data_IF_961836573333
#
_entry.id   IF_961836573333
#
_cell.length_a   1.000
_cell.length_b   1.000
_cell.length_c   1.000
_cell.angle_alpha   90.00
_cell.angle_beta   90.00
_cell.angle_gamma   90.00
#
_symmetry.space_group_name_H-M   'P 1'
#
loop_
_entity.id
_entity.type
_entity.pdbx_description
1 polymer ?
#
# COMPACT_ATOMS: atom_id res chain seq x y z
N UNK A 1 0.29 37.67 -29.24
CA UNK A 1 0.07 35.99 -28.53
C UNK A 1 1.44 35.06 -28.64
N UNK A 2 2.11 35.98 -27.81
CA UNK A 2 3.58 35.02 -26.87
C UNK A 2 3.83 35.05 -25.79
N UNK A 3 2.63 35.34 -24.88
CA UNK A 3 2.88 35.15 -23.33
C UNK A 3 2.02 33.91 -23.13
N UNK A 4 0.84 33.28 -23.74
CA UNK A 4 -0.09 32.43 -23.66
C UNK A 4 1.01 30.82 -24.16
N UNK A 5 2.09 31.27 -24.84
CA UNK A 5 2.85 29.75 -25.24
C UNK A 5 3.91 29.35 -23.80
N UNK A 6 4.74 30.10 -23.03
CA UNK A 6 5.41 30.17 -21.90
C UNK A 6 4.69 29.54 -20.84
N UNK A 7 3.41 30.33 -20.81
CA UNK A 7 2.30 28.94 -19.84
C UNK A 7 2.42 27.63 -19.76
N UNK A 8 2.10 27.13 -21.17
CA UNK A 8 2.23 25.88 -21.57
C UNK A 8 3.10 25.10 -21.16
N UNK A 9 4.65 25.51 -21.46
CA UNK A 9 5.58 25.02 -20.81
C UNK A 9 6.04 24.72 -19.70
N UNK A 10 5.30 25.31 -18.78
CA UNK A 10 5.84 24.80 -17.49
C UNK A 10 4.76 24.23 -16.56
N UNK A 11 4.11 24.23 -17.35
CA UNK A 11 3.47 22.82 -16.81
C UNK A 11 3.95 21.01 -17.00
N UNK A 12 5.01 21.23 -17.73
CA UNK A 12 5.75 19.99 -18.17
C UNK A 12 7.16 19.51 -17.22
N UNK A 13 7.11 20.38 -16.16
CA UNK A 13 7.84 19.79 -15.60
C UNK A 13 7.19 19.26 -13.69
N UNK A 14 6.20 19.37 -13.79
CA UNK A 14 5.52 18.77 -12.78
C UNK A 14 4.72 17.79 -13.03
N UNK A 15 5.51 16.48 -12.97
CA UNK A 15 5.28 15.26 -12.84
C UNK A 15 6.18 14.10 -12.93
N UNK A 16 7.24 14.23 -11.56
CA UNK A 16 7.17 12.87 -11.21
C UNK A 16 6.98 12.62 -10.12
N UNK A 17 4.90 12.69 -9.64
CA UNK A 17 4.73 11.83 -9.01
C UNK A 17 5.33 10.64 -8.92
N UNK A 18 6.66 10.36 -7.91
CA UNK A 18 6.64 8.69 -7.59
C UNK A 18 5.89 8.62 -6.22
N UNK A 19 4.60 7.81 -7.23
CA UNK A 19 4.01 7.00 -6.34
C UNK A 19 4.79 5.91 -5.53
N UNK A 20 4.69 5.86 -4.10
CA UNK A 20 5.80 5.26 -3.46
C UNK A 20 5.65 3.94 -3.81
N UNK A 21 7.44 3.06 -4.20
CA UNK A 21 7.41 2.13 -4.85
C UNK A 21 6.82 1.40 -3.19
N UNK A 22 5.72 -0.07 -3.97
CA UNK A 22 4.87 -1.01 -3.05
C UNK A 22 5.93 -1.41 -2.20
N UNK A 23 5.68 -1.28 -0.48
CA UNK A 23 6.96 -2.46 -0.09
C UNK A 23 6.82 -3.57 -0.53
N UNK A 24 8.04 -4.19 0.04
CA UNK A 24 7.77 -5.73 -0.34
C UNK A 24 7.80 -6.80 0.96
N UNK A 25 7.91 -6.17 2.16
CA UNK A 25 7.38 -6.53 3.46
C UNK A 25 7.10 -5.37 4.71
N UNK A 26 6.22 -5.61 5.34
CA UNK A 26 5.53 -4.35 6.31
C UNK A 26 5.04 -5.98 7.46
N UNK A 27 5.67 -4.47 8.40
CA UNK A 27 5.11 -4.80 9.78
C UNK A 27 3.42 -5.01 10.26
N UNK A 28 2.70 -4.40 9.85
CA UNK A 28 1.32 -4.74 10.16
C UNK A 28 0.42 -4.15 9.33
N UNK A 29 -0.64 -4.37 9.13
CA UNK A 29 -2.27 -3.72 8.46
C UNK A 29 -2.70 -3.15 10.02
N UNK A 30 -3.30 -1.88 9.35
CA UNK A 30 -4.66 -1.09 10.35
C UNK A 30 -5.36 -1.07 9.36
N UNK A 31 -6.26 -1.13 9.49
CA UNK A 31 -7.79 -0.11 9.40
C UNK A 31 -7.85 1.09 9.42
N UNK A 32 -7.92 2.20 8.51
CA UNK A 32 -8.49 3.63 8.58
C UNK A 32 -9.46 3.92 8.66
N UNK A 33 -10.68 3.15 8.20
CA UNK A 33 -12.10 3.07 7.56
C UNK A 33 -12.38 3.82 5.89
N UNK A 34 -13.61 3.66 5.62
CA UNK A 34 -13.92 4.32 3.92
C UNK A 34 -13.08 3.30 3.17
N UNK A 35 -12.89 1.82 3.56
CA UNK A 35 -12.34 1.48 2.32
C UNK A 35 -11.00 1.45 2.22
N UNK A 36 -9.92 2.12 3.51
CA UNK A 36 -8.89 2.18 3.30
C UNK A 36 -7.95 1.33 4.21
N UNK A 37 -6.66 0.74 4.07
CA UNK A 37 -6.06 0.83 5.39
C UNK A 37 -4.23 0.85 5.14
N UNK A 38 -4.02 1.06 6.11
CA UNK A 38 -2.15 1.24 6.00
C UNK A 38 -1.74 -0.06 6.03
N UNK A 39 -0.65 -0.01 5.43
CA UNK A 39 0.61 -0.72 5.40
C UNK A 39 1.78 -0.52 6.02
N UNK A 40 2.03 -0.49 7.49
CA UNK A 40 2.96 -0.28 8.39
C UNK A 40 4.26 -0.95 8.09
N UNK A 41 5.38 0.06 7.22
CA UNK A 41 6.07 -0.41 6.87
C UNK A 41 7.57 -1.04 7.72
N UNK A 42 7.81 -2.10 7.31
CA UNK A 42 9.02 -2.62 8.94
C UNK A 42 9.80 -1.44 8.47
N UNK A 43 10.53 -1.17 9.59
CA UNK A 43 11.67 0.22 9.99
C UNK A 43 12.60 -0.63 9.26
N UNK A 44 13.11 -1.78 9.19
CA UNK A 44 14.23 -2.23 8.61
C UNK A 44 14.82 -3.05 7.36
N UNK A 45 13.05 -2.29 6.57
CA UNK A 45 12.92 -2.69 4.88
C UNK A 45 13.72 -1.67 4.29
N UNK A 46 14.73 -1.86 2.93
CA UNK A 46 15.25 -0.87 1.92
C UNK A 46 14.04 -0.02 1.46
N UNK A 47 12.81 -0.18 2.00
CA UNK A 47 11.33 0.79 1.66
C UNK A 47 11.18 1.77 2.20
N UNK A 48 12.12 1.54 3.57
CA UNK A 48 11.63 2.48 5.13
C UNK A 48 11.73 4.12 5.02
N UNK A 49 11.69 4.15 3.68
CA UNK A 49 11.92 6.14 3.23
C UNK A 49 10.18 6.56 3.80
N UNK A 50 9.36 5.61 3.87
CA UNK A 50 8.52 5.75 4.86
C UNK A 50 7.74 4.83 5.90
N UNK A 51 7.16 5.57 6.81
CA UNK A 51 6.53 4.59 7.86
C UNK A 51 5.21 3.69 7.77
N UNK A 52 4.83 4.36 6.56
CA UNK A 52 3.38 3.82 5.95
C UNK A 52 3.06 3.96 4.75
N UNK A 53 2.43 2.86 4.06
CA UNK A 53 1.64 3.50 2.84
C UNK A 53 0.31 2.94 2.54
N UNK A 54 -0.78 4.56 2.21
CA UNK A 54 -2.40 4.06 2.33
C UNK A 54 -2.67 2.78 1.21
N UNK A 55 -3.66 1.97 1.30
CA UNK A 55 -4.18 1.48 0.34
C UNK A 55 -5.23 1.14 0.05
N UNK A 56 -6.19 0.44 -0.85
CA UNK A 56 -7.54 0.56 -0.52
C UNK A 56 -7.67 -0.94 -0.49
N UNK A 57 -8.21 -1.13 0.43
CA UNK A 57 -8.92 -2.87 1.14
C UNK A 57 -9.45 -3.38 -0.13
N UNK A 58 -10.35 -2.83 -1.41
CA UNK A 58 -10.77 -4.07 -2.27
C UNK A 58 -9.46 -3.96 -3.02
N UNK A 59 -8.22 -3.34 -3.17
CA UNK A 59 -7.48 -4.06 -3.98
C UNK A 59 -6.29 -5.59 -3.22
N UNK A 60 -6.62 -5.30 -1.80
CA UNK A 60 -6.30 -6.95 -1.33
C UNK A 60 -7.02 -7.50 -1.99
N UNK A 61 -6.49 -8.73 -2.53
CA UNK A 61 -7.38 -9.94 -3.39
C UNK A 61 -7.50 -11.13 -2.64
N UNK A 62 -6.54 -11.48 -1.64
CA UNK A 62 -6.20 -12.53 -1.19
C UNK A 62 -5.39 -12.39 -0.18
N UNK A 63 -5.51 -13.37 0.95
CA UNK A 63 -4.54 -13.64 2.08
C UNK A 63 -3.56 -14.95 1.99
N UNK A 64 -2.60 -15.44 2.39
CA UNK A 64 -2.41 -16.86 2.10
C UNK A 64 -1.07 -16.90 3.59
N UNK A 65 -1.53 -17.64 4.20
CA UNK A 65 -0.48 -17.97 5.08
C UNK A 65 -1.16 -18.92 6.66
N UNK A 66 -0.27 -19.05 7.71
CA UNK A 66 -0.58 -19.71 8.68
C UNK A 66 -1.87 -18.93 9.45
N UNK A 67 -2.69 -19.29 9.38
CA UNK A 67 -4.10 -19.08 10.22
C UNK A 67 -3.80 -17.68 11.51
N UNK A 68 -2.76 -18.66 12.02
CA UNK A 68 -2.66 -17.85 13.63
C UNK A 68 -1.30 -17.77 14.15
N UNK A 69 -0.16 -18.10 12.81
CA UNK A 69 1.08 -17.93 12.45
C UNK A 69 1.47 -16.52 12.02
N UNK A 70 2.55 -15.72 12.57
CA UNK A 70 3.80 -14.88 12.37
C UNK A 70 3.56 -15.00 10.85
N UNK A 71 4.07 -14.84 9.53
CA UNK A 71 3.68 -14.33 8.18
C UNK A 71 2.57 -14.56 7.51
N UNK A 72 1.79 -14.12 7.54
CA UNK A 72 0.58 -13.96 6.39
C UNK A 72 1.48 -13.21 5.44
N UNK A 73 0.78 -13.26 3.56
CA UNK A 73 1.36 -12.71 2.56
C UNK A 73 -0.35 -11.96 1.98
N UNK A 74 0.04 -10.50 1.79
CA UNK A 74 -0.87 -10.20 1.02
C UNK A 74 -0.52 -9.93 -0.63
N UNK A 75 -1.62 -10.62 -1.37
CA UNK A 75 -1.75 -10.06 -2.28
C UNK A 75 -3.03 -8.85 -3.13
N UNK A 76 -1.87 -7.92 -3.53
CA UNK A 76 -2.45 -6.57 -3.86
C UNK A 76 -2.14 -5.81 -5.26
N UNK A 77 -3.18 -5.90 -5.81
CA UNK A 77 -3.60 -5.22 -7.10
C UNK A 77 -3.07 -4.05 -7.17
N UNK A 78 -2.23 -3.85 -8.36
CA UNK A 78 -1.63 -2.39 -8.26
C UNK A 78 -2.81 -1.63 -9.30
N UNK A 79 -3.53 -2.62 -10.42
CA UNK A 79 -3.91 -2.53 -11.29
C UNK A 79 -3.17 -2.77 -12.64
N UNK A 80 -2.31 -2.91 -12.42
CA UNK A 80 -1.31 -3.51 -13.15
C UNK A 80 -0.81 -4.78 -13.15
N UNK A 81 -0.14 -4.98 -11.83
CA UNK A 81 0.47 -6.20 -11.57
C UNK A 81 -0.39 -6.69 -9.89
N UNK A 82 -0.22 -8.17 -9.95
CA UNK A 82 -0.44 -8.51 -8.65
C UNK A 82 0.93 -8.49 -7.93
N UNK A 83 0.95 -7.93 -6.54
CA UNK A 83 2.21 -8.26 -5.71
C UNK A 83 1.84 -8.78 -4.56
N UNK A 84 3.14 -9.41 -4.53
CA UNK A 84 3.00 -10.77 -3.11
C UNK A 84 3.67 -9.51 -1.88
N UNK A 85 2.91 -9.57 -1.09
CA UNK A 85 3.85 -8.30 0.08
C UNK A 85 3.69 -9.19 1.45
N UNK A 86 4.67 -9.47 2.26
CA UNK A 86 4.57 -10.13 3.52
C UNK A 86 4.21 -9.23 4.70
N UNK A 87 3.20 -9.70 5.47
CA UNK A 87 3.54 -9.66 6.94
C UNK A 87 4.07 -10.01 8.27
N UNK A 88 5.14 -9.47 8.48
CA UNK A 88 6.07 -10.39 9.53
C UNK A 88 5.60 -10.05 10.66
N UNK A 89 4.71 -9.14 11.33
CA UNK A 89 4.34 -9.32 13.13
C UNK A 89 2.71 -9.18 13.08
N UNK A 90 1.92 -10.21 11.97
CA UNK A 90 0.52 -9.86 12.25
C UNK A 90 0.03 -11.13 11.39
N UNK A 91 -0.52 -12.02 12.28
CA UNK A 91 -1.22 -13.49 11.43
C UNK A 91 -1.85 -13.07 10.62
N UNK A 92 -2.57 -13.60 9.68
CA UNK A 92 -3.47 -13.53 8.97
C UNK A 92 -5.04 -13.70 9.34
N UNK A 93 -5.52 -14.11 10.33
CA UNK A 93 -7.01 -13.41 10.40
C UNK A 93 -6.95 -12.18 11.50
N UNK A 94 -5.88 -11.53 12.13
CA UNK A 94 -5.95 -9.92 12.70
C UNK A 94 -6.07 -9.64 11.22
N UNK A 95 -5.09 -9.56 9.93
CA UNK A 95 -5.48 -8.51 9.24
C UNK A 95 -6.61 -8.43 8.26
N UNK A 96 -7.27 -10.05 8.30
CA UNK A 96 -8.95 -10.04 7.78
C UNK A 96 -9.81 -9.07 9.01
N UNK A 97 -9.54 -9.14 9.93
CA UNK A 97 -10.35 -8.12 11.22
C UNK A 97 -10.05 -7.07 10.67
N UNK A 98 -8.78 -6.22 9.96
CA UNK A 98 -9.02 -5.05 9.78
C UNK A 98 -9.57 -4.81 8.23
N UNK A 99 -9.20 -5.81 7.77
CA UNK A 99 -10.28 -5.55 6.17
C UNK A 99 -11.52 -5.46 6.19
N UNK A 100 -12.38 -6.25 7.17
CA UNK A 100 -13.54 -6.41 7.65
C UNK A 100 -14.30 -4.50 8.41
N UNK A 101 -13.14 -4.08 9.21
CA UNK A 101 -13.49 -3.20 9.80
C UNK A 101 -13.20 -1.52 8.46
N UNK A 102 -12.09 -1.96 7.63
CA UNK A 102 -12.09 -1.16 6.59
C UNK A 102 -13.55 -0.54 5.89
N UNK A 103 -14.23 -2.23 5.32
CA UNK A 103 -15.02 -2.18 4.58
C UNK A 103 -16.70 -1.86 5.35
N UNK A 104 -16.67 -1.72 7.16
CA UNK A 104 -17.51 -1.18 7.55
C UNK A 104 -17.85 0.27 7.19
#
# INVERSE_FOLDING_TARGET
MKKIIVLLSVLIFSSSAFAGRMPESVESVEAIGKGYVKLNIAKNSPDAEYDYQVVSAVDIKRLVGGSDKKNCFIFYFTGMELLKIQVSNQACNAIVKELMVAQS
#
